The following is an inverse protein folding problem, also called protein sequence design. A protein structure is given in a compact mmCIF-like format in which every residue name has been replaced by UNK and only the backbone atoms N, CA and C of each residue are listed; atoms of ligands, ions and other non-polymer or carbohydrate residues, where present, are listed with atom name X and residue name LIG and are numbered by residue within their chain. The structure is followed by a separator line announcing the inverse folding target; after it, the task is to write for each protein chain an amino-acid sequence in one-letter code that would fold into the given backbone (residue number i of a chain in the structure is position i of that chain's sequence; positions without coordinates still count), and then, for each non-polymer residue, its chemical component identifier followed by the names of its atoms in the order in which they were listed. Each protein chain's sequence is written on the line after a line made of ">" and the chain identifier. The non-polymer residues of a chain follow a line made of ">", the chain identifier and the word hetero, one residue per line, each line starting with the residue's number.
data_IF_060394410394
#
_entry.id   IF_060394410394
#
_cell.length_a   1.000
_cell.length_b   1.000
_cell.length_c   1.000
_cell.angle_alpha   90.00
_cell.angle_beta   90.00
_cell.angle_gamma   90.00
#
_symmetry.space_group_name_H-M   'P 1'
#
loop_
_entity.id
_entity.type
_entity.pdbx_description
1 polymer ?
#
# COMPACT_ATOMS: atom_id res chain seq x y z
N UNK A 1 -46.79 -2.39 16.38
CA UNK A 1 -45.93 -3.53 15.78
C UNK A 1 -45.74 -3.08 14.15
N UNK A 2 -44.67 -2.50 13.56
CA UNK A 2 -44.39 -2.56 12.10
C UNK A 2 -42.69 -3.20 12.44
N UNK A 3 -42.31 -4.26 12.14
CA UNK A 3 -41.24 -4.84 12.06
C UNK A 3 -40.55 -4.15 10.76
N UNK A 4 -39.91 -3.23 10.76
CA UNK A 4 -38.67 -2.63 9.80
C UNK A 4 -37.87 -3.85 9.60
N UNK A 5 -37.33 -4.74 8.39
CA UNK A 5 -36.45 -5.26 8.36
C UNK A 5 -35.88 -4.18 6.83
N UNK A 6 -34.43 -4.08 7.84
CA UNK A 6 -32.94 -3.21 7.56
C UNK A 6 -32.27 -3.74 6.28
N UNK A 7 -31.99 -3.11 5.25
CA UNK A 7 -31.17 -3.73 4.34
C UNK A 7 -29.87 -3.92 4.76
N UNK A 8 -29.52 -5.46 4.70
CA UNK A 8 -27.83 -5.40 4.80
C UNK A 8 -26.95 -5.04 3.58
N UNK A 9 -26.34 -3.92 3.53
CA UNK A 9 -25.12 -3.42 3.10
C UNK A 9 -24.43 -4.58 2.83
N UNK A 10 -24.21 -5.17 1.20
CA UNK A 10 -23.10 -6.02 1.23
C UNK A 10 -22.02 -4.89 0.81
N UNK A 11 -20.78 -5.65 1.58
CA UNK A 11 -19.37 -4.44 1.18
C UNK A 11 -18.95 -5.34 0.06
N UNK A 12 -18.96 -4.48 -1.20
CA UNK A 12 -19.00 -5.06 -2.48
C UNK A 12 -17.17 -4.67 -2.58
N UNK A 13 -16.80 -6.12 -2.93
CA UNK A 13 -15.75 -6.17 -3.27
C UNK A 13 -15.19 -5.50 -4.61
N UNK A 14 -14.26 -5.16 -4.59
CA UNK A 14 -13.96 -3.88 -6.68
C UNK A 14 -14.04 -4.74 -7.55
N UNK A 15 -14.91 -4.81 -8.44
CA UNK A 15 -15.62 -5.04 -8.85
C UNK A 15 -14.38 -5.63 -10.55
N UNK A 16 -14.31 -6.62 -10.92
CA UNK A 16 -13.65 -7.13 -12.00
C UNK A 16 -13.94 -6.46 -12.94
N UNK A 17 -13.78 -5.42 -14.06
CA UNK A 17 -14.39 -5.47 -14.74
C UNK A 17 -13.62 -6.34 -16.20
N UNK A 18 -13.14 -6.77 -16.39
CA UNK A 18 -12.57 -7.93 -17.59
C UNK A 18 -13.52 -8.91 -17.72
N UNK A 19 -14.42 -9.50 -16.36
CA UNK A 19 -15.30 -10.57 -16.38
C UNK A 19 -16.59 -10.48 -17.27
N UNK A 20 -17.25 -8.68 -17.93
CA UNK A 20 -18.40 -8.23 -18.82
C UNK A 20 -17.92 -7.61 -20.16
N UNK A 21 -15.52 -7.57 -20.55
CA UNK A 21 -15.60 -7.39 -21.40
C UNK A 21 -15.37 -8.65 -22.55
N UNK A 22 -14.85 -8.86 -23.46
CA UNK A 22 -14.02 -9.50 -24.69
C UNK A 22 -13.19 -9.76 -24.51
N UNK A 23 -11.94 -10.39 -24.77
CA UNK A 23 -10.90 -10.72 -25.23
C UNK A 23 -10.47 -10.83 -26.29
N UNK A 24 -9.13 -10.62 -26.56
CA UNK A 24 -8.67 -11.24 -28.15
C UNK A 24 -6.97 -10.80 -27.75
N UNK A 25 -5.78 -11.08 -28.51
CA UNK A 25 -4.33 -11.03 -28.71
C UNK A 25 -4.06 -11.26 -30.20
N UNK A 26 -2.09 -11.27 -29.96
CA UNK A 26 -1.78 -11.67 -30.72
C UNK A 26 -1.65 -13.06 -31.44
N UNK A 27 -1.55 -13.85 -30.66
CA UNK A 27 -1.59 -15.45 -30.68
C UNK A 27 -1.84 -16.61 -29.74
N UNK A 28 -2.23 -17.67 -29.99
CA UNK A 28 -2.63 -18.53 -28.80
C UNK A 28 -1.89 -19.78 -28.98
N UNK A 29 -1.72 -20.92 -28.10
CA UNK A 29 -1.38 -21.78 -28.19
C UNK A 29 -2.61 -22.61 -28.01
N UNK A 30 -2.52 -24.30 -29.12
CA UNK A 30 -3.48 -25.38 -28.93
C UNK A 30 -3.81 -25.57 -27.53
N UNK A 31 -5.36 -26.05 -27.96
CA UNK A 31 -6.10 -25.78 -26.62
C UNK A 31 -6.19 -24.97 -25.59
N UNK A 32 -6.01 -23.35 -26.18
CA UNK A 32 -6.02 -22.41 -25.01
C UNK A 32 -6.83 -21.32 -25.80
N UNK A 33 -7.75 -20.28 -25.05
CA UNK A 33 -8.71 -19.51 -25.65
C UNK A 33 -8.42 -17.90 -24.67
N UNK A 34 -8.44 -16.75 -25.70
CA UNK A 34 -8.00 -15.69 -24.94
C UNK A 34 -9.16 -15.57 -24.27
N UNK A 35 -10.51 -16.13 -24.03
CA UNK A 35 -11.11 -15.64 -23.15
C UNK A 35 -10.90 -16.52 -21.50
N UNK A 36 -10.02 -17.23 -21.54
CA UNK A 36 -9.31 -17.29 -20.52
C UNK A 36 -8.96 -16.34 -19.47
N UNK A 37 -8.62 -15.27 -19.60
CA UNK A 37 -7.65 -14.77 -18.84
C UNK A 37 -8.94 -13.54 -18.38
N UNK A 38 -10.14 -13.92 -18.79
CA UNK A 38 -11.17 -13.02 -17.89
C UNK A 38 -12.43 -13.68 -17.27
N UNK A 39 -12.75 -14.96 -17.45
CA UNK A 39 -13.41 -16.40 -17.29
C UNK A 39 -13.82 -16.27 -15.48
N UNK A 40 -12.91 -15.71 -14.73
CA UNK A 40 -12.72 -15.69 -13.06
C UNK A 40 -12.52 -17.28 -12.92
N UNK A 41 -11.77 -18.15 -13.35
CA UNK A 41 -11.44 -19.28 -13.42
C UNK A 41 -9.54 -19.27 -13.26
N UNK A 42 -8.73 -19.20 -12.73
CA UNK A 42 -7.66 -19.46 -12.71
C UNK A 42 -6.99 -20.82 -12.84
N UNK A 43 -7.69 -21.87 -13.34
CA UNK A 43 -7.33 -23.17 -13.87
C UNK A 43 -7.28 -23.89 -15.16
N UNK A 44 -8.10 -22.55 -15.89
CA UNK A 44 -7.80 -22.36 -17.34
C UNK A 44 -6.95 -20.64 -17.62
N UNK A 45 -6.00 -21.20 -18.97
CA UNK A 45 -5.24 -19.51 -19.14
C UNK A 45 -4.89 -19.75 -20.37
N UNK A 46 -4.78 -18.25 -20.99
CA UNK A 46 -4.27 -18.35 -22.64
C UNK A 46 -2.88 -18.50 -22.28
N UNK A 47 -2.11 -18.67 -23.59
CA UNK A 47 -0.97 -19.02 -23.58
C UNK A 47 -0.19 -18.22 -24.91
N UNK A 48 0.25 -17.12 -25.22
CA UNK A 48 0.81 -17.41 -26.66
C UNK A 48 1.39 -18.46 -27.37
N UNK A 49 1.61 -18.07 -28.44
CA UNK A 49 2.50 -19.46 -29.35
C UNK A 49 3.97 -19.56 -29.39
N UNK A 50 4.46 -18.41 -28.70
CA UNK A 50 6.21 -18.51 -28.83
C UNK A 50 6.09 -18.06 -26.86
N UNK A 51 7.21 -17.55 -26.73
CA UNK A 51 7.72 -16.90 -25.42
C UNK A 51 7.73 -15.21 -25.59
N UNK A 52 7.18 -15.07 -26.62
CA UNK A 52 6.35 -13.32 -26.70
C UNK A 52 5.15 -13.32 -27.31
N UNK A 53 4.10 -12.84 -26.72
CA UNK A 53 2.91 -12.23 -27.81
C UNK A 53 2.29 -11.08 -26.94
N UNK A 54 0.98 -10.64 -27.32
CA UNK A 54 0.32 -10.09 -26.46
C UNK A 54 -1.85 -10.62 -26.67
N UNK A 55 -2.45 -9.89 -24.88
CA UNK A 55 -3.51 -10.70 -24.61
C UNK A 55 -4.06 -9.48 -24.00
N UNK A 56 -5.35 -8.95 -24.35
CA UNK A 56 -5.87 -7.83 -24.32
C UNK A 56 -8.05 -8.32 -23.59
N UNK A 57 -7.85 -7.27 -22.46
CA UNK A 57 -9.36 -7.14 -22.19
C UNK A 57 -9.91 -5.89 -22.73
N UNK A 58 -11.16 -6.23 -23.64
CA UNK A 58 -11.76 -5.46 -24.21
C UNK A 58 -13.38 -4.89 -24.03
N UNK A 59 -13.89 -3.76 -24.00
CA UNK A 59 -15.04 -3.09 -23.82
C UNK A 59 -15.87 -2.64 -24.99
N UNK A 60 -17.31 -3.11 -25.13
CA UNK A 60 -18.12 -1.93 -26.12
C UNK A 60 -18.28 -0.98 -26.11
N UNK A 61 -18.10 -0.45 -24.69
CA UNK A 61 -17.73 1.48 -24.87
C UNK A 61 -16.60 1.95 -23.90
N UNK A 62 -16.09 3.11 -24.04
CA UNK A 62 -14.86 3.13 -22.90
C UNK A 62 -15.03 2.84 -21.86
N UNK A 63 -14.25 1.95 -21.16
CA UNK A 63 -14.33 1.89 -19.82
C UNK A 63 -13.20 2.39 -18.85
N UNK A 64 -13.43 3.19 -17.76
CA UNK A 64 -12.17 3.63 -17.04
C UNK A 64 -11.83 2.72 -15.81
N UNK A 65 -10.40 2.53 -16.06
CA UNK A 65 -9.30 1.63 -15.46
C UNK A 65 -8.28 2.17 -15.25
N UNK A 66 -7.45 2.01 -13.78
CA UNK A 66 -6.23 2.49 -13.31
C UNK A 66 -5.52 1.27 -12.74
N UNK A 67 -5.95 0.44 -12.20
CA UNK A 67 -4.72 -1.36 -12.34
C UNK A 67 -5.25 -1.99 -13.50
N UNK A 68 -4.25 -3.28 -13.31
CA UNK A 68 -4.53 -4.33 -14.34
C UNK A 68 -3.95 -5.46 -13.25
N UNK A 69 -4.29 -6.47 -12.87
CA UNK A 69 -3.66 -7.67 -12.02
C UNK A 69 -3.79 -9.30 -13.28
N UNK A 70 -2.13 -9.29 -12.90
CA UNK A 70 -1.59 -10.59 -13.78
C UNK A 70 -1.66 -11.82 -13.13
N UNK A 71 -2.39 -12.48 -13.41
CA UNK A 71 -2.05 -13.93 -12.70
C UNK A 71 -1.51 -15.06 -13.58
N UNK A 72 -0.72 -15.68 -13.13
CA UNK A 72 0.04 -16.86 -14.12
C UNK A 72 -0.38 -18.27 -13.61
N UNK A 73 -0.60 -19.17 -15.03
CA UNK A 73 -1.00 -20.64 -14.44
C UNK A 73 0.38 -21.00 -14.38
N UNK A 74 0.58 -22.12 -13.49
CA UNK A 74 1.48 -23.03 -13.49
C UNK A 74 2.31 -24.08 -14.76
N UNK A 75 2.91 -24.15 -14.91
CA UNK A 75 4.09 -24.87 -15.48
C UNK A 75 4.15 -24.20 -17.44
N UNK A 76 4.09 -22.76 -17.04
CA UNK A 76 4.46 -21.90 -18.51
C UNK A 76 5.56 -21.00 -18.25
N UNK A 77 6.13 -20.33 -18.70
CA UNK A 77 8.23 -19.50 -18.39
C UNK A 77 7.49 -18.08 -17.59
N UNK A 78 8.60 -17.99 -17.31
CA UNK A 78 8.70 -16.86 -16.17
C UNK A 78 8.58 -15.92 -17.64
N UNK A 79 7.86 -14.74 -17.07
CA UNK A 79 8.23 -13.32 -18.06
C UNK A 79 9.79 -12.50 -17.64
N UNK A 80 9.77 -12.10 -18.54
CA UNK A 80 11.17 -11.46 -18.33
C UNK A 80 10.94 -10.12 -18.55
N UNK A 81 10.25 -9.28 -19.61
CA UNK A 81 9.98 -8.21 -19.63
C UNK A 81 8.54 -7.90 -20.24
N UNK A 82 7.68 -7.19 -19.96
CA UNK A 82 6.54 -6.78 -20.30
C UNK A 82 5.94 -4.96 -20.50
N UNK A 83 4.91 -4.86 -21.44
CA UNK A 83 4.16 -3.44 -21.32
C UNK A 83 2.70 -3.61 -21.40
N UNK A 84 1.88 -2.91 -20.63
CA UNK A 84 0.89 -2.40 -20.63
C UNK A 84 0.38 -1.28 -21.62
N UNK A 85 -0.73 -1.52 -22.50
CA UNK A 85 -0.73 -0.33 -23.40
C UNK A 85 -2.71 -0.36 -23.69
N UNK A 86 -2.67 1.22 -24.16
CA UNK A 86 -3.72 1.30 -24.52
C UNK A 86 -4.12 0.68 -25.87
N UNK A 87 -4.64 -0.23 -26.13
CA UNK A 87 -4.99 -0.91 -27.31
C UNK A 87 -6.14 0.01 -28.44
N UNK A 88 -6.34 1.10 -28.04
CA UNK A 88 -6.74 2.28 -28.98
C UNK A 88 -5.94 2.72 -29.52
N UNK A 89 -4.68 3.10 -28.67
CA UNK A 89 -3.96 4.30 -29.59
C UNK A 89 -2.45 3.82 -29.36
N UNK A 90 -2.38 2.47 -29.06
CA UNK A 90 -0.75 2.16 -28.83
C UNK A 90 0.36 3.01 -27.52
N UNK A 91 -0.39 3.24 -26.92
CA UNK A 91 0.14 4.37 -26.03
C UNK A 91 0.74 3.25 -24.66
N UNK A 92 2.07 3.22 -24.21
CA UNK A 92 2.45 2.37 -23.83
C UNK A 92 2.00 3.21 -21.75
N UNK A 93 0.84 2.64 -21.09
CA UNK A 93 0.74 3.11 -19.71
C UNK A 93 1.78 2.26 -18.57
N UNK A 94 2.20 1.50 -18.70
CA UNK A 94 3.32 0.74 -18.07
C UNK A 94 4.13 0.15 -18.42
N UNK A 95 5.22 -0.36 -17.62
CA UNK A 95 6.06 -1.71 -18.57
C UNK A 95 6.86 -2.04 -17.27
N UNK A 96 8.16 -3.06 -17.30
CA UNK A 96 8.34 -4.14 -15.94
C UNK A 96 9.26 -4.49 -16.73
N UNK A 97 9.56 -5.49 -15.67
CA UNK A 97 10.36 -6.70 -15.55
C UNK A 97 9.87 -7.68 -14.72
N UNK A 98 10.47 -8.82 -15.20
CA UNK A 98 9.47 -10.24 -14.17
C UNK A 98 8.32 -10.71 -14.09
N UNK A 99 7.85 -11.08 -13.42
CA UNK A 99 6.16 -11.54 -13.23
C UNK A 99 5.30 -10.71 -12.31
N UNK A 100 4.93 -9.63 -13.28
CA UNK A 100 3.99 -9.34 -12.41
C UNK A 100 2.57 -9.51 -11.94
N UNK A 101 2.37 -8.93 -10.77
CA UNK A 101 1.11 -9.42 -10.23
C UNK A 101 0.05 -8.20 -10.39
N UNK A 102 0.31 -6.88 -9.26
CA UNK A 102 -0.87 -5.75 -10.18
C UNK A 102 0.22 -4.54 -10.53
N UNK A 103 -0.55 -4.20 -11.40
CA UNK A 103 0.08 -3.11 -12.20
C UNK A 103 -0.56 -1.63 -12.04
N UNK A 104 -0.25 -0.89 -11.43
CA UNK A 104 -1.18 0.64 -11.51
C UNK A 104 -0.11 1.49 -12.42
N UNK A 105 -1.58 2.24 -13.08
CA UNK A 105 -1.04 3.15 -14.20
C UNK A 105 -2.48 4.84 -14.14
N UNK A 106 -2.13 5.37 -14.67
CA UNK A 106 -2.92 6.81 -14.37
C UNK A 106 -3.90 5.95 -15.32
N UNK A 107 -5.06 6.45 -14.34
CA UNK A 107 -6.96 6.24 -14.69
C UNK A 107 -7.16 6.74 -16.43
N UNK A 108 -7.37 5.34 -16.67
CA UNK A 108 -7.47 5.74 -18.41
C UNK A 108 -9.00 5.53 -18.63
N UNK A 109 -9.27 6.34 -19.40
CA UNK A 109 -10.37 5.68 -20.20
C UNK A 109 -10.43 5.21 -21.50
N UNK A 110 -10.77 3.80 -21.69
CA UNK A 110 -10.08 2.91 -22.85
C UNK A 110 -11.05 1.88 -23.26
N UNK A 111 -11.32 1.54 -24.57
CA UNK A 111 -12.26 0.25 -25.19
C UNK A 111 -11.29 -0.95 -24.91
N UNK A 112 -10.10 -1.20 -25.06
CA UNK A 112 -9.26 -1.98 -25.13
C UNK A 112 -7.94 -1.58 -24.31
N UNK A 113 -7.50 -2.56 -23.14
CA UNK A 113 -6.40 -2.59 -22.34
C UNK A 113 -5.33 -4.18 -22.49
N UNK A 114 -4.44 -3.40 -23.64
CA UNK A 114 -3.30 -4.89 -23.80
C UNK A 114 -2.04 -4.51 -23.08
N UNK A 115 -2.12 -6.16 -22.63
CA UNK A 115 -0.94 -6.87 -21.78
C UNK A 115 0.24 -7.40 -22.89
N UNK A 116 1.65 -6.77 -23.33
CA UNK A 116 2.39 -7.07 -24.13
C UNK A 116 3.63 -7.61 -23.62
N UNK A 117 3.85 -9.12 -23.73
CA UNK A 117 5.02 -9.98 -23.04
C UNK A 117 5.99 -9.71 -24.01
N UNK A 118 7.05 -8.78 -23.77
CA UNK A 118 8.25 -8.70 -24.65
C UNK A 118 9.50 -9.94 -24.42
N UNK A 119 9.52 -10.53 -23.45
CA UNK A 119 10.56 -11.09 -23.47
C UNK A 119 9.78 -12.09 -22.05
N UNK A 120 10.68 -13.79 -22.55
CA UNK A 120 9.92 -14.65 -21.94
C UNK A 120 10.92 -16.07 -21.55
N UNK A 121 11.01 -17.03 -20.89
CA UNK A 121 11.74 -17.92 -20.84
C UNK A 121 11.50 -19.26 -21.39
N UNK A 122 10.03 -19.18 -21.83
CA UNK A 122 9.32 -19.38 -22.71
C UNK A 122 7.44 -19.42 -22.95
N UNK A 123 6.59 -19.90 -23.83
CA UNK A 123 5.44 -19.43 -24.16
C UNK A 123 4.59 -19.11 -21.85
N UNK A 124 4.51 -18.56 -21.91
CA UNK A 124 4.20 -17.69 -20.51
C UNK A 124 2.65 -18.11 -20.85
N UNK A 125 2.14 -18.46 -19.29
CA UNK A 125 0.57 -18.92 -19.11
C UNK A 125 0.03 -17.71 -18.09
N UNK A 126 -0.97 -16.88 -18.80
CA UNK A 126 -2.24 -16.24 -18.36
C UNK A 126 -3.23 -16.68 -17.23
N UNK A 127 -3.22 -16.98 -16.82
CA UNK A 127 -4.86 -17.65 -16.17
C UNK A 127 -6.21 -16.36 -16.33
N UNK A 128 -5.45 -15.19 -15.52
CA UNK A 128 -6.22 -13.56 -15.72
C UNK A 128 -5.30 -12.61 -15.71
N UNK A 129 -6.53 -11.70 -16.48
CA UNK A 129 -6.22 -10.16 -16.85
C UNK A 129 -7.32 -9.34 -16.50
N UNK A 130 -7.35 -9.52 -14.79
CA UNK A 130 -8.14 -8.64 -14.19
C UNK A 130 -8.43 -7.26 -14.53
N UNK A 131 -9.02 -5.79 -14.08
CA UNK A 131 -8.93 -4.88 -14.37
C UNK A 131 -9.84 -4.37 -13.91
N UNK A 132 -9.68 -2.98 -13.13
CA UNK A 132 -10.11 -2.19 -12.17
C UNK A 132 -10.36 -0.59 -11.93
N UNK A 133 -11.24 -0.42 -12.09
CA UNK A 133 -11.12 1.56 -11.79
C UNK A 133 -11.07 1.41 -10.49
N UNK A 134 -9.86 2.69 -10.12
CA UNK A 134 -8.92 3.60 -9.15
C UNK A 134 -10.42 4.19 -8.91
N UNK A 135 -10.95 4.58 -7.73
CA UNK A 135 -11.45 5.88 -7.11
C UNK A 135 -10.39 6.91 -7.82
N UNK A 136 -10.89 8.37 -9.08
CA UNK A 136 -10.60 9.72 -8.66
C UNK A 136 -11.37 9.43 -9.84
N UNK A 137 -11.77 11.33 -9.96
CA UNK A 137 -12.03 11.90 -10.84
C UNK A 137 -10.51 12.93 -11.78
N UNK A 138 -10.66 12.18 -13.06
CA UNK A 138 -9.95 13.17 -13.66
C UNK A 138 -10.17 13.83 -15.00
N UNK A 139 -10.25 14.99 -15.38
CA UNK A 139 -11.33 15.44 -16.70
C UNK A 139 -10.80 15.45 -17.82
N UNK A 140 -11.40 15.11 -18.91
CA UNK A 140 -11.17 15.59 -20.30
C UNK A 140 -11.67 16.61 -20.78
N UNK A 141 -11.28 18.11 -20.97
CA UNK A 141 -12.13 18.93 -21.69
C UNK A 141 -12.18 19.09 -23.13
N UNK A 142 -14.13 19.53 -23.44
CA UNK A 142 -13.80 20.72 -24.39
C UNK A 142 -15.49 20.38 -24.53
N UNK A 143 -16.67 21.62 -25.46
CA UNK A 143 -16.08 23.16 -24.67
C UNK A 143 -17.64 23.49 -24.19
N UNK A 144 -17.26 24.16 -23.57
CA UNK A 144 -18.60 25.55 -23.13
C UNK A 144 -20.20 25.56 -23.64
N UNK A 145 -20.97 25.07 -22.87
CA UNK A 145 -22.25 26.45 -22.58
C UNK A 145 -22.77 26.41 -21.27
N UNK A 146 -22.85 27.72 -21.00
CA UNK A 146 -22.90 27.93 -18.98
C UNK A 146 -24.59 28.94 -19.34
N UNK A 147 -25.53 28.75 -18.15
CA UNK A 147 -24.91 28.95 -16.67
C UNK A 147 -26.21 28.31 -15.82
N UNK A 148 -26.34 27.80 -14.44
CA UNK A 148 -26.75 28.54 -13.19
C UNK A 148 -26.60 27.89 -11.97
N UNK A 149 -26.12 28.31 -11.15
CA UNK A 149 -25.74 28.66 -10.21
C UNK A 149 -26.18 27.58 -8.40
N UNK A 150 -24.97 27.22 -7.85
CA UNK A 150 -25.31 27.27 -6.22
C UNK A 150 -24.97 25.65 -5.53
N UNK A 151 -24.24 25.27 -4.40
CA UNK A 151 -23.01 25.87 -4.00
C UNK A 151 -21.90 25.46 -3.59
N UNK A 152 -20.67 25.59 -3.49
CA UNK A 152 -19.54 25.19 -2.96
C UNK A 152 -19.30 24.10 -2.20
N UNK A 153 -18.59 22.81 -2.45
CA UNK A 153 -17.90 22.32 -1.34
C UNK A 153 -16.79 21.39 -2.46
N UNK A 154 -15.92 22.33 -1.91
CA UNK A 154 -14.69 22.32 -2.34
C UNK A 154 -13.76 20.83 -1.10
N UNK A 155 -12.80 19.92 -1.91
CA UNK A 155 -12.38 18.81 -1.75
C UNK A 155 -11.26 19.11 -2.21
N UNK A 156 -10.46 20.03 -1.60
CA UNK A 156 -8.95 19.97 -2.46
C UNK A 156 -7.88 18.52 -1.78
N UNK A 157 -6.94 18.20 -3.07
CA UNK A 157 -5.77 17.76 -2.17
C UNK A 157 -5.49 16.20 -2.85
N UNK A 158 -4.81 16.18 -4.18
CA UNK A 158 -4.30 14.79 -4.44
C UNK A 158 -3.03 15.19 -3.28
N UNK A 159 -2.72 14.05 -2.86
CA UNK A 159 -1.73 13.70 -2.19
C UNK A 159 -0.44 13.01 -2.96
N UNK A 160 0.62 14.14 -2.66
CA UNK A 160 1.74 13.91 -3.99
C UNK A 160 2.90 15.12 -3.81
N UNK A 161 3.11 16.41 -3.34
CA UNK A 161 3.98 17.06 -3.40
C UNK A 161 3.91 18.45 -2.21
N UNK A 162 2.76 18.61 -1.26
CA UNK A 162 3.08 19.23 -0.41
C UNK A 162 3.61 18.53 0.75
N UNK A 163 3.96 19.45 1.32
CA UNK A 163 4.53 18.78 3.20
C UNK A 163 2.93 18.36 3.86
N UNK A 164 2.90 17.28 4.17
CA UNK A 164 1.93 16.67 5.50
C UNK A 164 1.55 18.55 6.30
N UNK A 165 0.25 18.59 6.21
CA UNK A 165 -0.39 20.00 6.73
C UNK A 165 -0.95 19.51 8.42
N UNK A 166 -0.70 18.50 8.48
CA UNK A 166 -1.60 18.13 9.93
C UNK A 166 -2.88 17.88 10.07
N UNK A 167 -3.47 18.07 8.37
CA UNK A 167 -5.01 18.03 8.74
C UNK A 167 -5.64 16.48 8.80
N UNK A 168 -6.48 16.78 9.32
CA UNK A 168 -7.04 14.95 9.39
C UNK A 168 -8.24 15.21 8.52
N UNK A 169 -8.49 13.58 7.95
CA UNK A 169 -9.91 13.51 6.97
C UNK A 169 -11.27 13.66 7.92
N UNK A 170 -12.19 13.78 7.55
CA UNK A 170 -13.09 13.22 7.86
C UNK A 170 -13.63 12.10 7.16
N UNK A 171 -14.22 11.58 8.00
CA UNK A 171 -14.68 9.81 8.23
C UNK A 171 -16.19 9.99 7.06
N UNK A 172 -15.87 8.73 6.35
CA UNK A 172 -16.72 8.35 5.11
C UNK A 172 -18.11 7.15 5.90
N UNK A 173 -18.00 7.48 7.14
CA UNK A 173 -19.13 6.30 7.94
C UNK A 173 -18.04 5.48 8.88
N UNK A 174 -18.73 4.54 10.10
CA UNK A 174 -18.01 4.15 10.58
C UNK A 174 -18.18 2.65 9.94
N UNK A 175 -17.52 1.61 10.61
CA UNK A 175 -17.52 -0.23 10.27
C UNK A 175 -16.87 -0.48 11.74
N UNK A 176 -17.71 -1.61 12.48
CA UNK A 176 -17.34 -2.65 13.26
C UNK A 176 -17.17 -3.46 12.90
N UNK A 177 -15.32 -3.74 12.97
CA UNK A 177 -14.98 -5.29 12.48
C UNK A 177 -14.90 -6.21 13.60
N UNK A 178 -15.59 -7.49 13.63
CA UNK A 178 -15.87 -8.38 15.00
C UNK A 178 -14.56 -9.11 15.05
N UNK A 179 -13.50 -9.08 14.51
CA UNK A 179 -12.09 -10.13 14.02
C UNK A 179 -11.22 -9.46 13.08
N UNK A 180 -9.75 -9.97 13.17
CA UNK A 180 -9.34 -9.25 12.26
C UNK A 180 -9.42 -9.27 10.56
N UNK A 181 -9.30 -8.45 9.82
CA UNK A 181 -9.40 -8.48 8.69
C UNK A 181 -8.24 -8.74 7.83
N UNK A 182 -8.50 -10.40 6.71
CA UNK A 182 -7.26 -10.42 6.33
C UNK A 182 -7.63 -9.65 4.70
N UNK A 183 -5.73 -9.21 4.04
CA UNK A 183 -5.77 -8.54 2.69
C UNK A 183 -5.00 -9.24 2.61
N UNK A 184 -5.18 -9.83 0.68
CA UNK A 184 -4.32 -10.51 0.73
C UNK A 184 -3.89 -9.78 -1.03
N UNK A 185 -4.90 -8.89 -1.44
CA UNK A 185 -4.63 -7.49 -2.27
C UNK A 185 -4.76 -6.02 -2.09
N UNK A 186 -5.62 -5.39 -2.54
CA UNK A 186 -5.78 -4.12 -2.13
C UNK A 186 -7.13 -3.82 -1.24
N UNK A 187 -7.31 -3.72 -0.27
CA UNK A 187 -9.00 -3.34 0.67
C UNK A 187 -8.50 -1.76 0.56
N UNK A 188 -9.72 -1.23 0.27
CA UNK A 188 -9.97 0.30 -0.46
C UNK A 188 -11.15 0.61 1.56
N UNK A 189 -10.92 1.20 2.48
CA UNK A 189 -11.96 1.50 3.37
C UNK A 189 -12.77 2.84 2.87
N UNK A 190 -12.44 3.25 1.66
CA UNK A 190 -13.66 4.18 1.53
C UNK A 190 -13.86 5.89 2.45
N UNK A 191 -12.42 5.67 2.70
CA UNK A 191 -12.18 6.78 4.52
C UNK A 191 -13.14 6.73 5.37
N UNK A 192 -13.76 5.15 5.59
CA UNK A 192 -14.28 4.50 6.86
C UNK A 192 -13.77 4.91 7.97
N UNK A 193 -14.11 5.09 8.88
CA UNK A 193 -13.44 4.57 10.36
C UNK A 193 -14.06 3.35 10.46
N UNK A 194 -12.58 2.33 11.04
CA UNK A 194 -12.62 0.91 11.01
C UNK A 194 -12.20 0.93 12.70
N UNK A 195 -12.85 0.34 13.91
CA UNK A 195 -12.74 -0.23 15.24
C UNK A 195 -13.35 -1.70 15.07
N UNK A 196 -13.31 -2.10 16.19
CA UNK A 196 -13.06 -1.84 17.42
C UNK A 196 -12.55 -3.18 18.25
N UNK A 197 -11.68 -3.13 18.07
CA UNK A 197 -10.66 -4.81 18.51
C UNK A 197 -9.76 -4.56 19.53
N UNK A 198 -9.39 -5.44 20.35
CA UNK A 198 -9.43 -5.60 21.81
C UNK A 198 -9.95 -4.66 23.01
N UNK A 199 -9.15 -4.25 23.95
CA UNK A 199 -9.95 -3.65 24.81
C UNK A 199 -8.52 -2.11 25.24
N UNK A 200 -8.03 -1.56 24.25
CA UNK A 200 -7.27 -0.33 24.03
C UNK A 200 -5.96 -0.30 25.12
N UNK A 201 -5.53 -1.58 25.84
CA UNK A 201 -4.41 -1.70 26.58
C UNK A 201 -3.08 -1.47 25.15
N UNK A 202 -2.10 -1.83 26.40
CA UNK A 202 -0.86 -2.09 25.53
C UNK A 202 0.05 -3.64 25.69
N UNK A 203 -0.82 -4.39 26.02
CA UNK A 203 -0.44 -5.64 25.72
C UNK A 203 -0.04 -6.41 24.52
N UNK A 204 1.24 -6.72 24.31
CA UNK A 204 1.92 -7.44 23.12
C UNK A 204 0.73 -8.46 22.74
N UNK A 205 -0.07 -9.12 23.00
CA UNK A 205 -1.12 -10.16 22.59
C UNK A 205 -2.69 -9.69 21.83
N UNK A 206 -2.68 -8.62 21.69
CA UNK A 206 -3.42 -8.32 20.89
C UNK A 206 -3.79 -8.57 19.62
N UNK A 207 -4.83 -8.74 19.12
CA UNK A 207 -5.06 -9.13 17.80
C UNK A 207 -5.43 -7.96 16.88
N UNK A 208 -4.72 -7.83 15.80
CA UNK A 208 -4.45 -6.77 14.74
C UNK A 208 -5.55 -6.75 14.14
N UNK A 209 -6.09 -5.01 13.86
CA UNK A 209 -7.53 -4.97 12.91
C UNK A 209 -7.14 -5.33 11.84
N UNK A 210 -6.06 -5.06 11.01
CA UNK A 210 -6.04 -5.68 9.66
C UNK A 210 -4.59 -6.68 9.68
N UNK A 211 -5.30 -7.53 8.98
CA UNK A 211 -3.75 -8.62 8.76
C UNK A 211 -3.46 -8.58 6.94
N UNK A 212 -2.00 -8.27 6.47
CA UNK A 212 -2.11 -7.66 4.97
C UNK A 212 -0.84 -8.53 4.51
N UNK A 213 -1.27 -9.88 4.02
CA UNK A 213 -0.40 -10.50 3.40
C UNK A 213 0.48 -10.08 2.54
N UNK A 214 1.25 -10.33 2.22
CA UNK A 214 2.42 -9.95 1.17
C UNK A 214 1.94 -9.64 0.33
N UNK A 215 2.61 -8.17 -0.71
CA UNK A 215 2.31 -7.46 -1.45
C UNK A 215 0.91 -7.00 -1.14
N UNK A 216 0.15 -7.13 -0.31
CA UNK A 216 -1.20 -6.55 0.16
C UNK A 216 -1.15 -4.63 0.25
N UNK A 217 -2.49 -4.18 0.00
CA UNK A 217 -2.56 -3.06 0.20
C UNK A 217 -3.62 -2.70 1.09
N UNK A 218 -3.27 -1.67 2.18
CA UNK A 218 -4.38 -1.06 3.17
C UNK A 218 -4.39 0.38 2.70
N UNK A 219 -5.90 0.79 1.96
CA UNK A 219 -5.97 2.24 2.12
C UNK A 219 -6.84 3.08 2.03
N UNK A 220 -6.97 4.37 2.50
CA UNK A 220 -8.44 5.03 2.22
C UNK A 220 -8.92 3.97 4.21
N UNK A 221 -8.45 4.41 5.05
CA UNK A 221 -8.70 3.51 5.82
C UNK A 221 -8.55 4.46 7.36
N UNK A 222 -9.53 5.16 8.40
CA UNK A 222 -9.03 5.45 9.33
C UNK A 222 -9.33 4.13 10.33
N UNK A 223 -8.55 4.45 11.15
CA UNK A 223 -8.46 3.56 12.06
C UNK A 223 -8.95 4.12 13.62
N UNK A 224 -9.79 3.61 14.02
CA UNK A 224 -10.22 4.36 15.38
C UNK A 224 -10.42 3.14 16.58
N UNK A 225 -10.52 3.84 17.57
CA UNK A 225 -10.23 2.93 19.04
C UNK A 225 -11.52 2.34 19.32
N UNK A 226 -11.07 1.11 19.93
CA UNK A 226 -10.24 0.54 20.40
C UNK A 226 -9.75 -0.25 18.89
N UNK A 227 -7.91 0.27 18.97
CA UNK A 227 -7.49 -0.26 17.75
C UNK A 227 -6.63 -1.62 17.72
N UNK A 228 -6.48 -2.17 18.72
CA UNK A 228 -5.66 -3.75 19.06
C UNK A 228 -4.03 -2.94 19.07
N UNK A 229 -3.55 -4.15 18.25
CA UNK A 229 -2.49 -4.30 17.65
C UNK A 229 -2.01 -3.70 16.21
N UNK A 230 -3.15 -2.55 15.98
CA UNK A 230 -3.58 -2.01 14.90
C UNK A 230 -2.98 -2.96 13.27
N UNK A 231 -2.21 -2.79 12.50
CA UNK A 231 -2.11 -3.34 11.38
C UNK A 231 -0.77 -4.46 11.19
N UNK A 232 -0.99 -5.58 10.46
CA UNK A 232 0.17 -6.23 10.64
C UNK A 232 0.26 -6.98 9.21
N UNK A 233 2.11 -6.50 8.58
CA UNK A 233 1.92 -6.74 7.02
C UNK A 233 2.84 -7.88 7.74
N UNK A 234 2.57 -9.37 6.71
CA UNK A 234 3.17 -10.23 7.56
C UNK A 234 4.15 -10.63 5.82
N UNK A 235 4.52 -9.68 5.14
CA UNK A 235 5.55 -9.45 3.93
C UNK A 235 5.96 -8.03 3.46
N UNK A 236 5.82 -8.01 2.48
CA UNK A 236 6.20 -6.33 1.97
C UNK A 236 4.59 -5.99 1.76
N UNK A 237 4.12 -5.01 1.88
CA UNK A 237 2.97 -4.24 2.17
C UNK A 237 2.87 -2.72 2.11
N UNK A 238 1.61 -2.58 1.36
CA UNK A 238 1.56 -0.83 1.10
C UNK A 238 0.47 -0.62 2.32
N UNK A 239 0.76 0.72 2.86
CA UNK A 239 -0.35 1.55 3.48
C UNK A 239 -0.46 2.26 3.00
N UNK A 240 -1.67 3.12 2.61
CA UNK A 240 -2.04 4.62 1.55
C UNK A 240 -2.77 4.88 2.28
N UNK A 241 -2.96 6.41 2.50
CA UNK A 241 -3.82 7.16 2.91
C UNK A 241 -4.59 6.29 4.26
N UNK A 242 -3.75 5.92 5.01
CA UNK A 242 -4.03 5.17 6.26
C UNK A 242 -3.97 6.02 7.69
N UNK A 243 -5.15 6.60 8.71
CA UNK A 243 -4.66 7.58 9.32
C UNK A 243 -5.53 6.80 10.93
N UNK A 244 -4.59 6.95 12.15
CA UNK A 244 -5.29 6.40 13.67
C UNK A 244 -5.34 7.64 14.01
N UNK A 245 -6.49 7.35 14.54
CA UNK A 245 -6.86 8.57 15.58
C UNK A 245 -6.94 8.31 16.73
N UNK A 246 -6.44 7.11 16.72
CA UNK A 246 -5.91 6.29 18.12
C UNK A 246 -4.81 4.99 17.56
N UNK A 247 -3.35 5.21 18.40
CA UNK A 247 -2.79 4.38 18.32
C UNK A 247 -2.87 3.29 19.46
N UNK A 248 -2.75 2.05 19.10
CA UNK A 248 -3.42 0.76 20.30
C UNK A 248 -1.94 0.76 20.78
N UNK A 249 -1.59 -0.89 20.81
CA UNK A 249 0.30 -1.14 21.01
C UNK A 249 1.11 -0.13 20.07
N UNK A 250 0.98 -0.72 18.64
CA UNK A 250 1.46 0.02 17.37
C UNK A 250 0.44 0.10 16.59
N UNK A 251 0.77 1.09 15.64
CA UNK A 251 0.11 1.82 14.58
C UNK A 251 0.21 0.59 13.47
N UNK A 252 1.44 -0.07 13.15
CA UNK A 252 1.77 -1.08 12.79
C UNK A 252 2.78 -1.83 12.66
N UNK A 253 2.57 -3.02 12.22
CA UNK A 253 4.36 -3.83 12.90
C UNK A 253 4.31 -4.73 11.37
N UNK A 254 5.75 -4.65 10.94
CA UNK A 254 5.88 -4.86 9.34
C UNK A 254 7.22 -6.42 10.18
N UNK A 255 6.29 -7.62 9.45
CA UNK A 255 6.72 -8.64 10.12
C UNK A 255 7.16 -9.81 9.06
N UNK A 256 7.61 -9.62 7.58
CA UNK A 256 8.21 -10.42 6.38
C UNK A 256 9.52 -10.41 6.87
N UNK A 257 9.86 -11.57 6.49
CA UNK A 257 11.17 -11.91 6.49
C UNK A 257 11.52 -12.24 5.12
N UNK A 258 11.23 -11.84 4.16
CA UNK A 258 11.34 -12.33 2.35
C UNK A 258 12.18 -11.25 1.79
N UNK A 259 12.44 -9.80 2.83
CA UNK A 259 13.30 -8.93 2.01
C UNK A 259 12.30 -8.01 1.97
N UNK A 260 12.59 -7.29 1.02
CA UNK A 260 11.96 -6.24 0.00
C UNK A 260 11.94 -4.70 0.58
N UNK A 261 10.74 -4.16 0.15
CA UNK A 261 10.62 -2.48 1.21
C UNK A 261 8.77 -2.57 1.22
N UNK A 262 8.23 -2.12 2.56
CA UNK A 262 6.76 -1.97 2.85
C UNK A 262 6.70 -0.52 2.98
N UNK A 263 5.75 0.36 2.33
CA UNK A 263 5.61 1.30 1.99
C UNK A 263 4.43 2.29 3.05
N UNK A 264 4.84 3.08 3.05
CA UNK A 264 3.72 3.66 4.37
C UNK A 264 3.59 5.32 3.56
N UNK A 265 2.41 5.54 2.61
CA UNK A 265 2.25 6.55 1.67
C UNK A 265 1.03 7.80 2.40
N UNK A 266 1.53 8.88 2.42
CA UNK A 266 0.18 9.34 3.22
C UNK A 266 -0.22 8.81 4.34
N UNK A 267 -1.48 9.86 5.04
CA UNK A 267 -1.99 9.49 6.04
C UNK A 267 -1.09 9.91 7.44
N UNK A 268 -1.98 9.69 8.87
CA UNK A 268 -1.13 10.18 9.66
C UNK A 268 -1.80 8.95 10.90
N UNK A 269 -0.88 9.53 11.90
CA UNK A 269 -1.54 8.75 13.86
C UNK A 269 -1.33 9.76 14.55
N UNK A 270 -1.75 9.58 15.67
CA UNK A 270 -1.77 10.13 16.78
C UNK A 270 -1.79 9.32 18.26
N UNK A 271 -1.39 10.05 19.54
CA UNK A 271 -2.39 9.70 20.78
C UNK A 271 -1.22 7.82 21.37
N UNK A 272 0.13 7.73 19.80
CA UNK A 272 0.85 6.70 20.89
C UNK A 272 1.49 6.87 22.48
N UNK A 273 1.69 5.49 22.34
CA UNK A 273 2.03 5.48 23.96
C UNK A 273 4.08 5.28 23.79
N UNK A 274 4.34 4.07 23.09
CA UNK A 274 5.64 4.05 22.71
C UNK A 274 5.84 3.75 21.03
N UNK A 275 5.26 3.54 20.58
CA UNK A 275 6.18 3.46 18.87
C UNK A 275 4.65 3.23 17.74
N UNK A 276 5.10 3.63 17.02
CA UNK A 276 3.96 4.04 15.79
C UNK A 276 4.40 2.95 14.78
N UNK A 277 6.02 2.99 14.22
CA UNK A 277 6.12 1.63 13.29
C UNK A 277 6.60 0.36 13.68
N UNK A 278 6.36 -0.37 14.43
CA UNK A 278 7.49 -1.56 14.64
C UNK A 278 7.98 -2.21 13.67
N UNK A 279 9.29 -3.02 13.70
CA UNK A 279 9.87 -3.33 12.51
C UNK A 279 10.10 -4.80 12.82
N UNK A 280 9.88 -6.15 12.67
CA UNK A 280 10.17 -6.98 13.49
C UNK A 280 10.84 -7.69 12.19
N UNK A 281 10.47 -7.83 11.54
CA UNK A 281 11.08 -8.86 9.91
C UNK A 281 12.32 -7.80 9.64
N UNK A 282 12.97 -8.33 7.82
CA UNK A 282 13.81 -7.97 7.34
C UNK A 282 13.69 -6.82 5.95
N UNK A 283 14.63 -6.05 5.89
CA UNK A 283 14.31 -5.31 4.05
C UNK A 283 13.91 -3.92 4.77
N UNK A 284 13.42 -3.49 3.87
CA UNK A 284 13.14 -1.65 3.99
C UNK A 284 11.40 -1.47 4.50
N UNK A 285 11.63 -0.69 5.06
CA UNK A 285 10.53 0.47 5.44
C UNK A 285 10.50 1.65 4.95
N UNK A 286 9.57 2.07 3.74
CA UNK A 286 9.55 3.30 3.47
C UNK A 286 8.47 4.40 3.79
N UNK A 287 8.73 5.53 4.51
CA UNK A 287 7.72 6.22 4.96
C UNK A 287 7.56 7.52 4.47
N UNK A 288 6.51 8.15 3.73
CA UNK A 288 6.63 9.19 2.77
C UNK A 288 5.23 9.62 2.74
N UNK A 289 5.27 11.36 3.14
CA UNK A 289 4.05 11.91 3.18
C UNK A 289 3.19 11.70 4.43
N UNK A 290 3.68 11.44 5.85
CA UNK A 290 3.05 11.17 6.85
C UNK A 290 3.31 12.04 8.11
N UNK A 291 2.06 12.32 8.55
CA UNK A 291 1.98 12.82 10.14
C UNK A 291 1.93 12.29 11.00
N UNK A 292 2.34 12.62 11.92
CA UNK A 292 2.62 11.85 13.44
C UNK A 292 2.28 13.06 14.35
N UNK A 293 1.41 13.03 15.30
CA UNK A 293 0.86 13.66 16.65
C UNK A 293 0.63 13.09 17.70
N UNK A 294 1.90 12.83 18.56
CA UNK A 294 1.80 11.99 19.80
C UNK A 294 2.19 10.89 19.79
N UNK A 295 3.49 10.16 19.74
CA UNK A 295 4.04 8.82 20.17
C UNK A 295 5.37 9.31 20.85
N UNK A 296 5.63 7.81 21.32
CA UNK A 296 7.18 7.87 22.03
C UNK A 296 8.20 7.71 20.34
N UNK A 297 7.73 7.10 19.84
CA UNK A 297 8.83 7.00 18.33
C UNK A 297 7.83 6.52 16.82
N UNK A 298 8.24 7.31 15.63
CA UNK A 298 7.80 6.99 14.86
C UNK A 298 8.33 5.54 13.84
N UNK A 299 9.28 5.59 13.67
CA UNK A 299 9.94 4.07 13.73
C UNK A 299 10.82 3.36 14.96
N UNK A 300 10.75 1.83 14.93
CA UNK A 300 11.73 1.49 15.48
C UNK A 300 12.16 -0.06 15.11
N UNK A 301 13.26 -0.30 14.80
CA UNK A 301 13.72 -1.38 14.20
C UNK A 301 13.88 -2.30 15.76
N UNK A 302 13.23 -3.53 15.50
CA UNK A 302 12.84 -4.78 16.90
C UNK A 302 14.27 -4.92 17.25
N UNK A 303 15.10 -4.79 18.31
CA UNK A 303 16.08 -4.32 19.38
C UNK A 303 16.50 -6.02 19.78
N UNK A 304 15.46 -6.85 20.35
CA UNK A 304 15.14 -8.04 21.53
C UNK A 304 14.52 -9.25 20.49
N UNK A 305 14.18 -8.95 19.47
CA UNK A 305 13.37 -10.17 19.02
C UNK A 305 14.03 -11.41 19.11
N UNK A 306 13.00 -12.25 18.81
CA UNK A 306 13.79 -14.23 18.85
C UNK A 306 14.82 -14.12 17.64
N UNK A 307 14.45 -13.15 16.62
CA UNK A 307 15.56 -13.47 15.43
C UNK A 307 16.27 -11.69 15.15
N UNK A 308 17.70 -11.75 14.98
CA UNK A 308 17.91 -10.66 15.13
C UNK A 308 17.87 -10.57 13.24
N UNK A 309 17.91 -9.38 12.59
CA UNK A 309 17.62 -8.59 11.43
C UNK A 309 18.34 -8.01 10.72
N UNK A 310 18.76 -7.51 9.79
CA UNK A 310 19.61 -6.26 9.44
C UNK A 310 18.05 -5.78 8.41
N UNK A 311 17.65 -4.35 9.26
CA UNK A 311 16.75 -3.94 8.79
C UNK A 311 16.53 -2.00 8.23
N UNK A 312 16.29 -1.88 7.43
CA UNK A 312 16.62 0.03 7.03
C UNK A 312 15.27 0.40 6.90
N UNK A 313 14.97 1.63 7.24
CA UNK A 313 14.08 2.95 6.76
C UNK A 313 14.48 4.29 5.82
N UNK A 314 13.49 3.92 5.23
CA UNK A 314 13.49 5.55 4.66
C UNK A 314 12.47 6.39 5.23
N UNK A 315 12.59 7.52 5.13
CA UNK A 315 11.77 8.67 5.90
C UNK A 315 11.49 10.13 5.11
N UNK A 316 10.89 10.30 4.47
CA UNK A 316 10.93 11.31 3.53
C UNK A 316 9.53 11.81 3.54
N UNK A 317 9.53 13.21 3.49
CA UNK A 317 8.37 14.05 3.37
C UNK A 317 7.14 14.19 4.55
N UNK A 318 7.72 13.84 6.22
CA UNK A 318 7.53 13.48 7.15
C UNK A 318 7.06 14.87 8.02
N UNK A 319 6.28 15.31 8.71
CA UNK A 319 5.67 15.57 9.87
C UNK A 319 5.46 14.72 11.13
N UNK A 320 6.30 15.16 11.94
CA UNK A 320 6.32 14.92 12.91
C UNK A 320 6.30 15.86 14.47
N UNK A 321 4.81 15.73 15.15
CA UNK A 321 5.12 16.62 16.42
C UNK A 321 4.89 15.69 17.66
N UNK A 322 5.23 16.66 18.85
CA UNK A 322 5.39 15.69 20.13
C UNK A 322 5.67 14.19 20.18
N UNK A 323 6.86 14.08 19.47
CA UNK A 323 7.76 12.51 19.25
C UNK A 323 9.46 12.82 19.87
N UNK A 324 8.80 11.50 20.55
CA UNK A 324 10.65 11.80 21.52
C UNK A 324 11.80 11.32 20.25
N UNK A 325 11.54 10.48 19.18
CA UNK A 325 12.09 9.93 18.29
C UNK A 325 11.75 9.59 17.12
N UNK A 326 12.57 10.04 15.93
CA UNK A 326 11.70 9.26 14.23
C UNK A 326 11.96 8.13 14.51
N UNK A 327 13.67 7.92 14.22
CA UNK A 327 14.18 6.17 14.32
C UNK A 327 14.99 6.04 15.01
N UNK A 328 14.59 4.58 15.74
CA UNK A 328 15.66 3.91 16.07
C UNK A 328 16.01 2.57 15.64
N UNK A 329 17.29 2.59 15.69
CA UNK A 329 17.93 1.79 14.52
C UNK A 329 18.92 0.79 15.17
N UNK A 330 18.94 -0.87 15.28
CA UNK A 330 20.56 -1.30 15.36
C UNK A 330 21.16 -1.45 14.99
N UNK A 331 22.50 -0.14 15.30
CA UNK A 331 23.43 -0.14 14.24
C UNK A 331 24.33 -1.58 13.94
N UNK A 332 24.80 -1.90 15.58
CA UNK A 332 25.67 -3.34 15.24
C UNK A 332 25.50 -4.23 14.34
N UNK A 333 24.05 -4.94 14.08
CA UNK A 333 22.87 -5.22 12.88
C UNK A 333 22.99 -4.81 11.11
N UNK A 334 23.78 -3.44 11.60
CA UNK A 334 24.06 -2.55 10.30
C UNK A 334 22.56 -2.71 9.74
N UNK A 335 21.84 -1.94 10.66
CA UNK A 335 20.61 -1.53 10.05
C UNK A 335 20.41 0.20 9.59
N UNK A 336 19.68 0.63 8.99
CA UNK A 336 20.21 2.29 8.21
C UNK A 336 19.00 3.02 8.27
N UNK A 337 19.19 4.46 8.61
CA UNK A 337 17.52 5.18 8.46
C UNK A 337 18.35 6.45 7.71
N UNK A 338 17.67 5.95 6.63
CA UNK A 338 17.97 7.46 5.69
C UNK A 338 16.62 8.61 5.62
N UNK A 339 16.90 9.61 6.14
CA UNK A 339 15.89 10.57 6.40
C UNK A 339 16.18 11.82 5.32
N UNK A 340 14.70 12.48 4.40
CA UNK A 340 14.94 13.41 4.01
C UNK A 340 13.84 14.32 4.49
N UNK A 341 13.42 15.84 4.09
CA UNK A 341 12.33 16.68 4.10
C UNK A 341 11.56 15.81 5.18
N UNK A 342 12.11 16.17 6.45
CA UNK A 342 11.60 15.85 7.87
C UNK A 342 11.27 17.28 8.68
N UNK A 343 10.25 17.41 9.03
CA UNK A 343 9.71 18.45 9.93
C UNK A 343 9.34 17.94 11.24
N UNK A 344 10.09 18.94 12.14
CA UNK A 344 9.97 18.42 13.63
C UNK A 344 9.17 19.74 14.13
N UNK A 345 7.89 19.45 14.64
CA UNK A 345 7.81 20.23 15.42
C UNK A 345 8.09 20.12 16.95
N UNK A 346 8.62 20.82 17.88
CA UNK A 346 9.47 20.94 19.02
C UNK A 346 10.72 20.39 18.88
N UNK A 347 11.06 19.30 19.33
CA UNK A 347 12.26 18.57 19.80
C UNK A 347 11.86 16.97 19.66
N UNK A 348 12.90 16.78 18.82
CA UNK A 348 13.66 15.02 18.96
C UNK A 348 14.20 14.50 18.82
N UNK A 349 14.64 13.41 19.31
CA UNK A 349 15.62 12.39 18.38
C UNK A 349 15.66 12.05 17.36
N UNK A 350 16.72 12.40 15.92
CA UNK A 350 16.01 12.03 14.76
C UNK A 350 16.33 10.70 14.35
N UNK A 351 17.95 10.30 14.34
CA UNK A 351 18.48 8.78 14.25
C UNK A 351 19.34 8.30 15.57
N UNK A 352 18.24 7.93 16.36
CA UNK A 352 18.91 7.00 17.61
C UNK A 352 19.71 5.62 17.06
N UNK A 353 20.64 5.68 17.38
CA UNK A 353 21.49 4.22 17.35
C UNK A 353 21.51 3.42 18.83
N UNK A 354 21.14 2.10 18.63
CA UNK A 354 21.10 1.02 19.44
C UNK A 354 21.83 -0.06 19.57
N UNK A 355 22.15 -0.67 20.31
CA UNK A 355 22.75 -2.04 20.37
C UNK A 355 21.43 -2.64 20.59
N UNK A 356 21.51 -3.49 19.36
CA UNK A 356 20.61 -4.44 19.20
C UNK A 356 21.43 -6.24 19.86
N UNK A 357 19.92 -6.86 20.57
CA UNK A 357 21.12 -7.98 21.19
C UNK A 357 19.95 -9.40 21.10
N UNK A 358 19.70 -10.26 21.64
CA UNK A 358 18.98 -11.19 21.70
C UNK A 358 17.74 -11.47 22.34
N UNK A 359 16.96 -11.82 22.60
CA UNK A 359 16.03 -12.09 23.02
C UNK A 359 16.11 -12.23 24.34
N UNK A 360 15.64 -11.80 25.77
CA UNK A 360 15.96 -12.04 26.87
C UNK A 360 16.79 -10.66 27.82
N UNK A 361 17.45 -9.89 26.90
CA UNK A 361 17.92 -8.78 26.75
C UNK A 361 17.36 -7.33 26.80
N UNK A 362 17.75 -6.18 27.34
CA UNK A 362 17.60 -5.02 26.64
C UNK A 362 18.48 -4.47 25.53
N UNK A 363 18.08 -4.10 24.90
CA UNK A 363 18.58 -3.07 23.94
C UNK A 363 19.25 -1.80 24.54
N UNK A 364 20.33 -1.68 24.13
CA UNK A 364 20.77 -0.04 25.05
C UNK A 364 21.07 0.61 23.67
N UNK A 365 20.06 2.45 24.14
CA UNK A 365 20.70 3.73 23.31
C UNK A 365 21.89 3.52 23.65
N UNK A 366 22.91 3.81 22.59
CA UNK A 366 24.16 4.27 21.90
C UNK A 366 24.71 5.91 21.59
N UNK A 367 23.48 6.27 21.20
CA UNK A 367 23.34 7.92 21.14
C UNK A 367 22.85 8.38 19.37
N UNK A 368 22.98 9.11 19.38
CA UNK A 368 22.15 9.77 17.92
C UNK A 368 23.41 9.95 16.75
N UNK A 369 22.63 9.65 15.80
CA UNK A 369 24.10 9.46 14.97
C UNK A 369 23.34 11.06 14.06
N UNK A 370 24.43 11.36 12.85
CA UNK A 370 23.98 12.47 11.97
C UNK A 370 25.39 12.02 10.58
N UNK A 371 24.77 11.92 9.30
CA UNK A 371 25.60 11.79 8.47
C UNK A 371 26.70 10.75 8.50
N UNK A 372 26.20 9.41 8.79
CA UNK A 372 26.96 8.44 9.41
C UNK A 372 26.57 7.18 8.41
N UNK A 373 26.97 6.00 8.32
CA UNK A 373 26.77 4.61 7.82
C UNK A 373 25.64 4.54 8.08
N UNK A 374 24.98 4.68 9.35
CA UNK A 374 23.60 4.15 10.00
C UNK A 374 22.62 5.07 9.39
N UNK A 375 23.09 6.43 10.24
CA UNK A 375 22.28 7.21 10.26
C UNK A 375 22.26 8.55 9.12
N UNK A 376 21.56 7.94 7.95
CA UNK A 376 22.31 9.22 6.09
C UNK A 376 21.37 9.84 6.35
N UNK A 377 21.64 10.93 7.58
CA UNK A 377 20.83 11.96 7.42
C UNK A 377 21.76 13.64 7.91
N UNK A 378 21.56 14.61 7.21
CA UNK A 378 22.46 15.60 7.75
C UNK A 378 21.05 16.93 8.10
N UNK A 379 21.36 18.21 9.05
CA UNK A 379 21.14 18.74 9.75
C UNK A 379 19.75 19.66 8.20
N UNK A 380 20.33 19.66 7.19
CA UNK A 380 19.73 20.27 6.25
C UNK A 380 18.83 19.46 5.66
N UNK A 381 18.39 18.22 6.05
CA UNK A 381 17.08 17.41 5.63
C UNK A 381 16.13 17.64 6.41
N UNK A 382 16.05 18.22 7.56
CA UNK A 382 15.30 18.04 9.22
C UNK A 382 14.78 20.13 9.22
N UNK A 383 14.09 20.12 9.17
CA UNK A 383 13.76 21.46 9.53
C UNK A 383 13.01 21.37 11.26
N UNK A 384 13.69 21.89 11.99
CA UNK A 384 12.85 22.08 13.50
C UNK A 384 12.05 23.37 13.67
N UNK A 385 10.55 23.52 13.68
CA UNK A 385 9.79 24.65 14.48
C UNK A 385 9.76 24.51 15.76
#
# INVERSE_FOLDING_TARGET
>A
MVTMTLPVSAATIATNLSLSGGADGSSKADGTSYGNVKDGNTSTYWSPSSSTGSVSVKWGSATTVSSAVIKQASGGGSIGSWRLLNGDNGSVLASGSGNPSTISFSSTSLKKLTFNITSASSAPRIAEFETYAGSSPNPTASPTATPTSSPTVTPTGNPGTGAPTGQWPSSAGSVKISGTVSVSGTFDGGMKTYCCIGDGGQSESQDPMFKIANGGTLQNVIIGSPAGDGVHCEGTCTLKNVWWNDIGEDAATFKGTGGGTSYVIGGGARSGSDKTFQHNGNGTVSISGFYLNGSGKLYRACGNCSSSYQRHVKIDNVLVSDVDMVAGINSNWGDTATITRLVVDGSATVCGKYKGVSKGSEPSYIGEGWNDSNCKVTRSDVTFK
#
